data_IF_945219491503
#
_entry.id   IF_945219491503
#
_cell.length_a   1.000
_cell.length_b   1.000
_cell.length_c   1.000
_cell.angle_alpha   90.00
_cell.angle_beta   90.00
_cell.angle_gamma   90.00
#
_symmetry.space_group_name_H-M   'P 1'
#
loop_
_entity.id
_entity.type
_entity.pdbx_description
1 polymer ?
#
# COMPACT_ATOMS: atom_id res chain seq x y z
N UNK A 1 -17.29 -27.62 1.62
CA UNK A 1 -17.67 -26.25 2.33
C UNK A 1 -17.75 -25.28 1.36
N UNK A 2 -19.08 -24.99 1.68
CA UNK A 2 -19.12 -23.98 0.61
C UNK A 2 -18.80 -22.29 1.25
N UNK A 3 -18.10 -21.64 0.04
CA UNK A 3 -17.54 -20.40 0.24
C UNK A 3 -19.07 -19.72 -0.30
N UNK A 4 -19.87 -19.07 1.06
CA UNK A 4 -21.01 -18.26 0.91
C UNK A 4 -20.27 -17.20 0.86
N UNK A 5 -20.12 -16.08 -0.23
CA UNK A 5 -20.58 -15.11 -0.63
C UNK A 5 -20.36 -14.22 0.42
N UNK A 6 -19.50 -14.04 1.36
CA UNK A 6 -19.26 -12.78 2.30
C UNK A 6 -19.29 -11.38 1.35
N UNK A 7 -20.44 -11.23 0.77
CA UNK A 7 -20.59 -10.42 -0.07
C UNK A 7 -21.92 -9.05 0.83
N UNK A 8 -20.61 -8.31 1.36
CA UNK A 8 -21.35 -7.37 1.87
C UNK A 8 -21.61 -6.07 0.56
N UNK A 9 -23.07 -5.97 0.25
CA UNK A 9 -23.38 -5.30 -1.03
C UNK A 9 -22.89 -4.12 -1.39
N UNK A 10 -21.82 -4.06 -2.37
CA UNK A 10 -21.13 -2.81 -2.79
C UNK A 10 -20.05 -2.59 -1.74
N UNK A 11 -19.54 -3.54 -1.06
CA UNK A 11 -18.11 -3.19 -0.45
C UNK A 11 -17.18 -4.41 -0.59
N UNK A 12 -16.13 -4.22 -1.12
CA UNK A 12 -14.82 -4.92 -1.28
C UNK A 12 -13.91 -5.20 0.06
N UNK A 13 -13.86 -6.49 -0.06
CA UNK A 13 -13.31 -6.83 1.07
C UNK A 13 -11.77 -7.41 0.63
N UNK A 14 -10.94 -6.93 1.64
CA UNK A 14 -9.42 -7.41 1.01
C UNK A 14 -8.81 -8.47 2.66
N UNK A 15 -7.90 -9.12 2.26
CA UNK A 15 -7.54 -9.95 3.03
C UNK A 15 -6.29 -9.36 3.80
N UNK A 16 -6.21 -8.99 5.25
CA UNK A 16 -5.03 -8.34 6.08
C UNK A 16 -5.06 -9.11 7.15
N UNK A 17 -3.54 -10.10 7.49
CA UNK A 17 -3.69 -11.23 8.84
C UNK A 17 -4.86 -12.18 9.13
N UNK A 18 -5.42 -12.07 9.84
CA UNK A 18 -6.57 -13.04 10.27
C UNK A 18 -8.07 -12.17 10.30
N UNK A 19 -7.64 -11.20 9.65
CA UNK A 19 -9.14 -9.67 9.31
C UNK A 19 -9.00 -9.76 7.84
N UNK A 20 -10.45 -9.77 7.70
CA UNK A 20 -10.79 -8.99 6.22
C UNK A 20 -10.97 -7.13 6.87
N UNK A 21 -10.13 -6.39 5.48
CA UNK A 21 -10.65 -4.95 6.06
C UNK A 21 -11.57 -4.44 4.54
N UNK A 22 -12.19 -3.31 4.91
CA UNK A 22 -12.50 -2.47 3.79
C UNK A 22 -12.46 -1.01 3.82
N UNK A 23 -12.43 -0.23 2.89
CA UNK A 23 -11.88 1.07 3.19
C UNK A 23 -13.37 2.10 2.38
N UNK A 24 -14.01 2.65 3.25
CA UNK A 24 -14.37 4.08 3.11
C UNK A 24 -14.05 5.50 2.21
N UNK A 25 -14.45 6.33 2.31
CA UNK A 25 -13.54 7.81 1.94
C UNK A 25 -12.79 8.42 3.31
N UNK A 26 -13.34 7.95 4.72
CA UNK A 26 -12.51 8.53 5.73
C UNK A 26 -12.09 7.35 6.57
N UNK A 27 -12.36 6.01 6.32
CA UNK A 27 -12.05 4.98 7.46
C UNK A 27 -11.83 3.50 6.65
N UNK A 28 -11.52 3.09 7.73
CA UNK A 28 -10.85 1.62 7.45
C UNK A 28 -11.40 0.60 8.64
N UNK A 29 -12.66 0.02 7.62
CA UNK A 29 -13.23 -1.18 8.87
C UNK A 29 -12.68 -2.57 8.81
N UNK A 30 -12.47 -3.09 9.79
CA UNK A 30 -11.84 -4.19 10.52
C UNK A 30 -12.99 -5.42 10.57
N UNK A 31 -13.15 -6.27 9.75
CA UNK A 31 -14.43 -7.31 9.75
C UNK A 31 -13.55 -9.05 10.21
N UNK A 32 -14.66 -9.30 10.90
CA UNK A 32 -14.70 -10.77 10.96
C UNK A 32 -14.27 -11.53 9.70
N UNK A 33 -13.03 -12.34 9.75
CA UNK A 33 -13.14 -13.14 8.54
C UNK A 33 -14.34 -14.35 7.87
N UNK A 34 -15.00 -14.21 9.57
CA UNK A 34 -16.21 -15.90 9.05
C UNK A 34 -17.26 -15.14 8.84
N UNK A 35 -17.62 -13.93 9.52
CA UNK A 35 -18.94 -13.46 9.51
C UNK A 35 -18.79 -11.99 8.48
N UNK A 36 -18.01 -11.27 8.34
CA UNK A 36 -18.01 -10.24 7.84
C UNK A 36 -18.27 -9.08 8.25
N UNK A 37 -18.73 -8.94 9.38
CA UNK A 37 -19.11 -8.28 10.56
C UNK A 37 -18.30 -7.03 10.89
N UNK A 38 -18.26 -6.42 10.72
CA UNK A 38 -17.38 -4.90 11.06
C UNK A 38 -17.25 -5.12 12.67
N UNK A 39 -15.86 -5.13 13.53
CA UNK A 39 -15.27 -5.63 14.63
C UNK A 39 -14.46 -4.40 15.25
N UNK A 40 -14.13 -3.34 14.02
CA UNK A 40 -13.40 -2.07 14.62
C UNK A 40 -12.95 -1.44 13.53
N UNK A 41 -13.01 -0.19 13.58
CA UNK A 41 -12.88 1.09 12.74
C UNK A 41 -12.11 1.71 12.59
N UNK A 42 -10.67 1.97 11.92
CA UNK A 42 -9.53 2.89 11.91
C UNK A 42 -10.32 4.79 11.30
N UNK A 43 -10.31 5.64 11.73
CA UNK A 43 -10.28 7.25 11.35
C UNK A 43 -9.09 7.60 10.37
N UNK A 44 -9.29 7.68 9.37
CA UNK A 44 -8.35 8.73 8.69
C UNK A 44 -8.59 9.91 8.27
N UNK A 45 -7.86 10.64 7.65
CA UNK A 45 -8.08 11.65 7.18
C UNK A 45 -8.17 11.09 5.30
N UNK A 46 -9.06 11.85 4.76
CA UNK A 46 -9.35 11.12 3.21
C UNK A 46 -8.99 9.49 2.85
N UNK A 47 -9.50 9.12 2.08
CA UNK A 47 -9.10 7.65 1.44
C UNK A 47 -9.59 7.56 0.06
N UNK A 48 -8.97 7.43 -1.00
CA UNK A 48 -9.57 6.85 -2.11
C UNK A 48 -8.89 5.55 -2.72
N UNK A 49 -9.91 5.12 -3.59
CA UNK A 49 -9.25 3.71 -4.45
C UNK A 49 -9.42 3.80 -5.52
N UNK A 50 -9.81 5.14 -6.24
CA UNK A 50 -10.45 5.11 -7.78
C UNK A 50 -9.26 5.83 -8.83
N UNK A 51 -8.25 6.12 -7.97
CA UNK A 51 -7.50 7.12 -9.21
C UNK A 51 -6.40 6.36 -9.59
N UNK A 52 -5.09 7.09 -10.15
CA UNK A 52 -3.18 6.57 -10.68
C UNK A 52 -3.23 7.74 -10.28
N UNK A 53 -1.54 8.07 -9.85
CA UNK A 53 -0.89 9.44 -9.47
C UNK A 53 -0.58 9.81 -10.49
N UNK A 54 -0.41 11.23 -9.98
CA UNK A 54 -0.48 11.99 -9.11
C UNK A 54 -1.39 12.44 -8.20
N UNK A 55 -2.71 12.55 -8.43
CA UNK A 55 -3.67 13.55 -8.06
C UNK A 55 -4.32 12.44 -7.08
N UNK A 56 -4.00 11.64 -6.75
CA UNK A 56 -4.97 10.83 -5.41
C UNK A 56 -4.21 10.38 -4.42
N UNK A 57 -4.43 9.69 -3.14
CA UNK A 57 -4.15 8.83 -2.03
C UNK A 57 -4.63 7.79 -2.37
N UNK A 58 -3.31 7.03 -2.87
CA UNK A 58 -3.29 4.93 -3.17
C UNK A 58 -3.42 4.09 -1.89
N UNK A 59 -4.11 2.93 -1.49
CA UNK A 59 -4.32 2.02 -0.63
C UNK A 59 -4.04 1.11 -1.07
N UNK A 60 -3.10 0.23 -0.24
CA UNK A 60 -2.11 -0.69 -0.22
C UNK A 60 -2.69 -1.69 1.08
N UNK A 61 -3.02 -3.30 1.05
CA UNK A 61 -3.46 -3.84 1.73
C UNK A 61 -2.27 -5.08 1.48
N UNK A 62 -1.72 -4.99 3.26
CA UNK A 62 -0.50 -5.62 3.60
C UNK A 62 -0.89 -7.16 4.18
N UNK A 63 0.33 -7.92 4.54
CA UNK A 63 0.10 -8.98 5.30
C UNK A 63 -0.57 -8.66 6.61
N UNK A 64 -0.22 -7.78 7.14
CA UNK A 64 -1.10 -7.33 8.55
C UNK A 64 -1.50 -5.96 8.50
N UNK A 65 -1.28 -5.11 7.76
CA UNK A 65 -1.62 -3.37 8.36
C UNK A 65 -2.29 -3.14 6.56
N UNK A 66 -3.11 -1.89 6.68
CA UNK A 66 -3.04 -1.32 5.56
C UNK A 66 -2.24 0.17 5.29
N UNK A 67 -1.77 0.47 4.27
CA UNK A 67 -0.91 1.45 3.69
C UNK A 67 -1.47 2.37 2.90
N UNK A 68 -1.67 3.66 3.33
CA UNK A 68 -1.76 4.69 2.01
C UNK A 68 -0.83 5.47 2.02
N UNK A 69 -0.55 6.03 1.25
CA UNK A 69 0.34 7.47 0.67
C UNK A 69 -0.83 8.55 -0.10
N UNK A 70 0.06 9.81 -0.08
CA UNK A 70 -0.26 10.84 -1.02
C UNK A 70 0.59 11.98 -1.20
N UNK A 71 0.70 12.68 -1.87
CA UNK A 71 1.58 13.62 -2.31
C UNK A 71 1.26 14.73 -1.58
N UNK A 72 2.13 15.98 -0.73
CA UNK A 72 2.33 16.73 -0.10
C UNK A 72 3.08 17.75 -1.06
N UNK A 73 2.91 18.35 -2.21
CA UNK A 73 2.72 19.33 -3.35
C UNK A 73 4.06 20.41 -2.71
N UNK A 74 3.58 20.97 -1.49
CA UNK A 74 3.78 21.88 -0.71
C UNK A 74 5.18 21.73 -0.14
N UNK A 75 5.69 20.61 0.04
CA UNK A 75 7.13 20.21 0.50
C UNK A 75 7.47 19.05 -0.55
N UNK A 76 7.13 18.93 -1.54
CA UNK A 76 7.55 18.09 -2.52
C UNK A 76 7.83 17.07 -2.36
N UNK A 77 6.80 16.29 -1.03
CA UNK A 77 7.08 14.65 -0.40
C UNK A 77 5.71 13.77 -0.69
N UNK A 78 6.83 12.13 -0.88
CA UNK A 78 5.40 11.38 -0.93
C UNK A 78 5.20 10.96 0.82
N UNK A 79 4.13 11.53 1.61
CA UNK A 79 3.85 11.09 3.25
C UNK A 79 3.26 9.43 2.73
N UNK A 80 3.63 8.11 3.96
CA UNK A 80 3.00 7.05 3.52
C UNK A 80 2.56 7.12 5.03
N UNK A 81 1.56 6.18 5.51
CA UNK A 81 0.91 6.10 6.41
C UNK A 81 0.15 4.79 6.62
N UNK A 82 0.27 4.09 7.77
CA UNK A 82 0.19 2.43 8.30
C UNK A 82 -0.89 3.02 9.18
N UNK A 83 -1.67 1.69 9.29
CA UNK A 83 -3.26 1.23 10.16
C UNK A 83 -2.76 -0.66 10.26
N UNK A 84 -2.38 -0.32 10.91
CA UNK A 84 -2.16 -1.94 11.91
C UNK A 84 -3.83 -2.97 11.77
N UNK A 85 -3.80 -3.95 11.90
CA UNK A 85 -5.27 -4.70 12.69
C UNK A 85 -5.30 -3.79 14.29
N UNK A 86 -6.35 -3.22 14.64
CA UNK A 86 -6.72 -2.54 15.84
C UNK A 86 -5.79 -1.43 16.32
N UNK A 87 -4.83 -1.30 15.44
CA UNK A 87 -3.85 0.27 15.49
C UNK A 87 -4.47 1.14 14.96
N UNK A 88 -3.86 2.24 15.84
CA UNK A 88 -4.07 3.66 15.25
C UNK A 88 -3.14 3.77 13.88
N UNK A 89 -3.87 4.51 13.09
CA UNK A 89 -3.38 4.98 12.03
C UNK A 89 -1.63 5.68 12.82
N UNK A 90 -1.03 5.82 12.08
CA UNK A 90 0.75 6.12 11.85
C UNK A 90 1.30 6.45 10.96
N UNK A 91 1.77 7.55 10.99
CA UNK A 91 2.87 8.03 10.23
C UNK A 91 3.98 7.32 10.25
N UNK A 92 4.03 6.50 9.19
CA UNK A 92 5.68 5.50 8.71
C UNK A 92 6.75 6.90 8.04
N UNK A 93 6.72 7.33 6.76
CA UNK A 93 8.26 7.93 6.32
C UNK A 93 6.85 9.60 5.63
N UNK A 94 8.31 10.29 5.67
CA UNK A 94 8.25 11.24 4.31
C UNK A 94 9.22 10.81 3.26
N UNK A 95 9.12 10.70 2.36
CA UNK A 95 10.11 10.54 1.18
C UNK A 95 10.20 11.75 -0.01
N UNK A 96 11.16 12.24 0.29
CA UNK A 96 11.42 13.29 -1.23
C UNK A 96 11.18 12.86 -2.15
N UNK A 97 10.63 13.39 -3.29
CA UNK A 97 10.55 12.87 -4.32
C UNK A 97 12.47 12.98 -5.21
N UNK A 98 12.03 12.46 -5.88
CA UNK A 98 13.58 12.56 -7.07
C UNK A 98 13.00 12.36 -8.51
N UNK A 99 13.27 13.10 -9.22
CA UNK A 99 13.58 12.88 -10.42
C UNK A 99 11.53 12.78 -11.07
N UNK A 100 11.65 12.45 -12.13
CA UNK A 100 10.05 12.10 -12.68
C UNK A 100 9.68 11.03 -11.91
N UNK A 101 9.44 10.68 -10.30
CA UNK A 101 8.57 9.35 -9.99
C UNK A 101 6.87 10.34 -10.07
N UNK A 102 6.64 8.70 -10.88
CA UNK A 102 4.89 8.74 -10.85
C UNK A 102 4.53 7.81 -10.27
N UNK A 103 4.69 7.54 -9.47
CA UNK A 103 3.89 6.73 -8.55
C UNK A 103 4.68 5.99 -7.03
N UNK A 104 3.97 5.89 -6.17
CA UNK A 104 4.22 4.99 -4.52
C UNK A 104 3.48 3.13 -5.10
N UNK A 105 4.65 2.09 -4.82
CA UNK A 105 3.85 0.97 -4.89
C UNK A 105 4.42 0.24 -3.05
N UNK A 106 3.76 -0.06 -2.53
CA UNK A 106 3.79 -0.18 -0.97
C UNK A 106 3.50 -1.88 -1.52
N UNK A 107 4.10 -2.86 -0.71
CA UNK A 107 3.98 -4.48 -0.31
C UNK A 107 4.59 -5.00 0.92
N UNK A 108 3.87 -5.55 1.84
CA UNK A 108 4.38 -5.84 3.53
C UNK A 108 4.37 -7.71 3.30
N UNK A 109 5.24 -8.33 3.26
CA UNK A 109 5.16 -9.85 3.79
C UNK A 109 6.20 -10.37 4.58
N UNK A 110 5.46 -10.76 5.35
CA UNK A 110 6.46 -11.59 6.44
C UNK A 110 7.09 -10.85 7.26
N UNK A 111 6.62 -9.57 7.67
CA UNK A 111 6.71 -8.59 8.33
C UNK A 111 8.09 -7.47 7.69
N UNK A 112 8.38 -7.55 6.46
CA UNK A 112 9.25 -7.18 6.03
C UNK A 112 8.47 -5.93 5.03
N UNK A 113 8.25 -4.81 4.85
CA UNK A 113 7.57 -3.81 4.07
C UNK A 113 8.48 -3.61 3.02
N UNK A 114 8.53 -3.41 1.65
CA UNK A 114 8.78 -2.87 0.66
C UNK A 114 8.14 -1.50 -0.13
N UNK A 115 8.64 -0.89 -0.07
CA UNK A 115 8.67 0.60 -0.85
C UNK A 115 8.53 1.53 -1.52
N UNK A 116 7.97 0.78 -3.38
CA UNK A 116 8.58 0.95 -4.44
C UNK A 116 8.55 2.44 -5.23
N UNK A 117 8.84 3.36 -5.53
CA UNK A 117 8.71 4.33 -6.40
C UNK A 117 8.74 4.31 -7.89
N UNK A 118 7.67 4.12 -8.60
CA UNK A 118 7.50 4.31 -10.31
C UNK A 118 8.11 5.75 -10.50
N UNK A 119 8.70 5.53 -11.91
CA UNK A 119 9.04 6.56 -12.64
C UNK A 119 8.57 5.77 -14.07
N UNK A 120 8.03 7.55 -14.95
CA UNK A 120 7.89 6.92 -16.59
C UNK A 120 9.37 7.21 -17.23
N UNK A 121 9.77 5.86 -18.00
CA UNK A 121 10.86 5.86 -18.25
C UNK A 121 10.92 5.52 -20.09
N UNK A 122 10.76 6.55 -20.58
CA UNK A 122 10.98 6.37 -21.99
C UNK A 122 12.40 6.30 -23.02
N UNK A 123 12.09 4.75 -23.54
CA UNK A 123 10.91 4.34 -24.12
C UNK A 123 10.38 3.21 -23.83
N UNK A 124 10.55 2.84 -22.55
CA UNK A 124 10.56 1.91 -21.43
C UNK A 124 9.39 1.63 -20.78
N UNK A 125 8.02 2.37 -20.76
CA UNK A 125 7.25 2.14 -19.98
C UNK A 125 7.65 2.68 -18.69
N UNK A 126 6.74 2.75 -17.88
CA UNK A 126 6.41 2.45 -16.26
C UNK A 126 7.92 1.90 -15.57
N UNK A 127 8.87 2.04 -14.77
CA UNK A 127 9.64 1.14 -13.95
C UNK A 127 9.70 1.29 -12.71
N UNK A 128 10.35 0.23 -11.85
CA UNK A 128 10.60 1.09 -10.38
C UNK A 128 11.96 1.57 -10.54
N UNK A 129 12.06 2.58 -10.08
CA UNK A 129 13.52 3.14 -9.91
C UNK A 129 14.05 3.43 -8.53
N UNK A 130 13.24 3.27 -7.58
CA UNK A 130 13.93 3.25 -6.11
C UNK A 130 12.97 2.14 -5.16
N UNK A 131 13.23 1.68 -4.38
CA UNK A 131 13.18 0.60 -3.49
C UNK A 131 13.88 0.44 -1.69
N UNK A 132 12.90 1.10 -1.20
CA UNK A 132 13.14 1.29 -0.22
C UNK A 132 12.55 -0.10 0.57
N UNK A 133 13.86 -0.78 1.93
CA UNK A 133 12.76 -2.05 2.56
C UNK A 133 13.21 -1.53 3.99
N UNK A 134 12.11 -2.23 4.90
CA UNK A 134 11.28 -1.90 6.38
C UNK A 134 11.17 -3.02 6.89
N UNK A 135 11.70 -3.44 8.33
CA UNK A 135 11.27 -4.21 9.09
C UNK A 135 10.10 -3.36 9.92
N UNK A 136 8.74 -4.05 9.81
CA UNK A 136 7.64 -3.62 11.11
C UNK A 136 8.26 -3.86 12.23
N UNK A 137 9.09 -4.82 12.57
CA UNK A 137 9.38 -4.98 14.25
C UNK A 137 9.86 -3.91 14.39
N UNK A 138 10.72 -2.83 13.99
CA UNK A 138 11.66 -2.01 13.74
C UNK A 138 11.09 -0.83 13.64
N UNK A 139 10.15 -0.22 12.43
CA UNK A 139 9.66 0.78 12.47
C UNK A 139 10.19 2.15 11.73
N UNK A 140 11.50 2.47 12.00
CA UNK A 140 12.18 3.30 12.56
C UNK A 140 13.18 3.37 11.46
N UNK A 141 13.54 2.52 10.65
CA UNK A 141 14.54 2.42 9.94
C UNK A 141 14.51 1.80 8.29
N UNK A 142 14.78 2.22 7.40
CA UNK A 142 14.66 2.25 5.88
C UNK A 142 16.03 1.95 5.13
N UNK A 143 16.20 0.69 4.38
CA UNK A 143 17.14 0.10 3.92
C UNK A 143 16.98 0.69 2.60
N UNK A 144 17.13 1.84 2.04
CA UNK A 144 17.18 1.81 0.15
C UNK A 144 18.32 0.51 -0.78
N UNK A 145 17.56 -0.09 -1.51
CA UNK A 145 18.35 -1.34 -1.82
C UNK A 145 18.44 -0.68 -3.56
N UNK A 146 20.06 -1.24 -3.93
CA UNK A 146 20.07 -0.81 -4.97
C UNK A 146 19.31 -1.57 -6.29
N UNK A 147 18.69 -0.61 -7.09
CA UNK A 147 17.70 -0.99 -8.09
C UNK A 147 18.48 -1.06 -9.13
N UNK A 148 19.28 -2.35 -9.74
CA UNK A 148 20.43 -2.61 -10.70
C UNK A 148 19.83 -2.74 -12.31
N UNK A 149 18.47 -2.60 -12.40
CA UNK A 149 17.71 -2.99 -13.14
C UNK A 149 16.34 -2.44 -13.90
N UNK A 150 15.50 -1.70 -14.33
CA UNK A 150 14.04 -1.03 -14.45
C UNK A 150 13.31 -2.78 -14.02
N UNK A 151 12.44 -2.59 -13.21
CA UNK A 151 11.79 -3.53 -12.87
C UNK A 151 10.20 -3.62 -13.56
N UNK A 152 10.05 -4.10 -14.91
CA UNK A 152 8.82 -3.74 -15.38
C UNK A 152 7.37 -3.79 -14.59
N UNK A 153 6.81 -2.93 -14.52
CA UNK A 153 5.41 -2.95 -13.60
C UNK A 153 4.54 -3.94 -14.37
N UNK A 154 3.76 -5.05 -13.43
CA UNK A 154 3.02 -5.55 -13.99
C UNK A 154 1.69 -5.07 -14.47
N UNK A 155 0.74 -5.03 -15.40
CA UNK A 155 -0.45 -4.33 -16.22
C UNK A 155 -1.38 -3.59 -14.69
N UNK A 156 -1.57 -2.92 -15.29
CA UNK A 156 -2.67 -1.95 -14.80
C UNK A 156 -4.01 -2.98 -14.02
N UNK A 157 -4.47 -3.94 -14.74
CA UNK A 157 -5.79 -4.20 -14.05
C UNK A 157 -5.49 -5.73 -13.68
N UNK A 158 -3.87 -6.34 -12.87
CA UNK A 158 -3.72 -6.84 -11.89
C UNK A 158 -3.80 -6.47 -10.55
N UNK A 159 -4.42 -6.52 -9.78
CA UNK A 159 -4.19 -6.13 -8.25
C UNK A 159 -3.18 -6.06 -7.58
N UNK A 160 -2.32 -4.83 -7.57
CA UNK A 160 -1.80 -4.53 -6.58
C UNK A 160 -0.32 -5.12 -6.42
N UNK A 161 -0.10 -5.86 -6.77
CA UNK A 161 1.49 -6.82 -6.67
C UNK A 161 2.85 -6.22 -7.27
N UNK A 162 3.79 -5.84 -6.42
CA UNK A 162 5.06 -5.78 -6.60
C UNK A 162 5.50 -7.14 -6.93
N UNK A 163 5.96 -7.76 -7.26
CA UNK A 163 6.96 -8.79 -7.58
C UNK A 163 8.14 -8.52 -8.14
N UNK A 164 8.81 -8.36 -6.23
CA UNK A 164 10.29 -8.14 -6.21
C UNK A 164 10.81 -9.58 -6.00
N UNK A 165 11.10 -10.40 -6.47
CA UNK A 165 12.35 -11.27 -6.19
C UNK A 165 13.30 -10.51 -5.14
N UNK A 166 13.22 -10.80 -4.01
CA UNK A 166 14.49 -11.03 -2.77
C UNK A 166 15.09 -11.76 -2.84
N UNK A 167 16.09 -12.09 -3.63
CA UNK A 167 16.89 -13.21 -3.41
C UNK A 167 17.70 -13.07 -2.38
N UNK A 168 18.19 -14.31 -1.42
CA UNK A 168 18.38 -14.32 -0.44
C UNK A 168 19.77 -14.24 -0.38
#
# INVERSE_FOLDING_TARGET
>A
MVEQDLAVEGVRLYTVGDRLASVGEQEIRWHNPTTADVQSTSYVETLSTESVWPDSRHIFFGDKSVFWGWYDSELSRINIMRAQINGEPEALVIFELEGEQTGLVVDEHEGMVVIGFASSVPPKGIGITRVFLMDTSTSDSFTELPVGQFIPSAQPDAGGGLQLLVMP
#
